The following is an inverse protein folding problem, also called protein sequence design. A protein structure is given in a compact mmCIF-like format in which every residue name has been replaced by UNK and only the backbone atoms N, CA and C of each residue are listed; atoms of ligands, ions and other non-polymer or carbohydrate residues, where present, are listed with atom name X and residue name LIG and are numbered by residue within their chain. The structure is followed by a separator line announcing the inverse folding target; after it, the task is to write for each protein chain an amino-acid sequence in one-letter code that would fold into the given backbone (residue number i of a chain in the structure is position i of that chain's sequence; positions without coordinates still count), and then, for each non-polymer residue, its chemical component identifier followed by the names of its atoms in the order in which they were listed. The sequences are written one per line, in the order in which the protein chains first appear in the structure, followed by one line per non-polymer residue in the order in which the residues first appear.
data_IF_293806939234
#
_entry.id   IF_293806939234
#
_cell.length_a   1.000
_cell.length_b   1.000
_cell.length_c   1.000
_cell.angle_alpha   90.00
_cell.angle_beta   90.00
_cell.angle_gamma   90.00
#
_symmetry.space_group_name_H-M   'P 1'
#
loop_
_entity.id
_entity.type
_entity.pdbx_description
1 polymer ?
#
# COMPACT_ATOMS: atom_id res chain seq x y z
N UNK A 1 21.84 -30.49 1.56
CA UNK A 1 21.22 -28.94 2.13
C UNK A 1 20.54 -29.22 3.25
N UNK A 2 20.56 -28.68 4.57
CA UNK A 2 20.45 -28.75 5.77
C UNK A 2 18.81 -28.65 6.30
N UNK A 3 18.06 -29.38 7.07
CA UNK A 3 16.20 -29.16 7.18
C UNK A 3 16.55 -27.25 7.34
N UNK A 4 17.02 -27.00 8.24
CA UNK A 4 16.80 -25.24 8.21
C UNK A 4 16.82 -24.62 7.11
N UNK A 5 17.69 -25.08 6.23
CA UNK A 5 17.85 -23.89 5.18
C UNK A 5 16.24 -24.36 4.43
N UNK A 6 15.87 -25.65 4.24
CA UNK A 6 14.53 -25.97 3.97
C UNK A 6 13.41 -25.44 4.03
N UNK A 7 13.09 -25.03 5.26
CA UNK A 7 12.07 -24.93 6.10
C UNK A 7 12.23 -23.16 6.21
N UNK A 8 13.30 -22.70 6.06
CA UNK A 8 13.52 -21.51 5.66
C UNK A 8 13.12 -20.78 4.28
N UNK A 9 13.74 -21.29 3.14
CA UNK A 9 12.91 -21.45 2.08
C UNK A 9 11.45 -21.17 1.73
N UNK A 10 10.99 -22.67 2.44
CA UNK A 10 9.63 -22.46 2.44
C UNK A 10 8.91 -21.49 2.94
N UNK A 11 9.54 -21.02 4.08
CA UNK A 11 8.39 -19.60 5.14
C UNK A 11 8.60 -18.66 4.07
N UNK A 12 9.59 -18.43 3.15
CA UNK A 12 10.32 -17.25 2.85
C UNK A 12 9.10 -17.47 1.40
N UNK A 13 9.08 -18.64 0.84
CA UNK A 13 7.97 -18.59 -0.31
C UNK A 13 6.50 -18.23 0.39
N UNK A 14 6.12 -19.17 1.57
CA UNK A 14 4.86 -18.71 1.91
C UNK A 14 4.72 -16.99 2.35
N UNK A 15 6.19 -16.52 2.33
CA UNK A 15 5.76 -15.04 2.76
C UNK A 15 5.68 -14.17 1.68
N UNK A 16 6.16 -14.87 0.19
CA UNK A 16 6.29 -14.15 -0.91
C UNK A 16 4.27 -14.31 -1.37
N UNK A 17 4.17 -15.43 -1.23
CA UNK A 17 2.78 -15.74 -2.01
C UNK A 17 1.55 -14.61 -0.81
N UNK A 18 1.76 -14.26 0.50
CA UNK A 18 1.24 -13.31 1.33
C UNK A 18 1.38 -11.79 1.25
N UNK A 19 2.55 -12.17 0.13
CA UNK A 19 2.67 -10.32 -0.30
C UNK A 19 1.71 -10.39 -1.32
N UNK A 20 2.41 -11.24 -2.26
CA UNK A 20 1.28 -11.06 -3.69
C UNK A 20 0.03 -10.74 -3.46
N UNK A 21 -0.55 -12.03 -2.45
CA UNK A 21 -2.10 -11.78 -2.01
C UNK A 21 -1.96 -10.23 -1.96
N UNK A 22 -1.78 -10.15 -0.87
CA UNK A 22 -2.04 -8.87 0.13
C UNK A 22 -2.55 -7.82 -0.86
N UNK A 23 -1.15 -7.44 -1.82
CA UNK A 23 -0.94 -6.37 -2.36
C UNK A 23 -1.66 -6.23 -3.43
N UNK A 24 -2.05 -7.58 -4.33
CA UNK A 24 -2.92 -7.33 -5.29
C UNK A 24 -4.69 -7.20 -4.71
N UNK A 25 -4.83 -7.73 -4.14
CA UNK A 25 -6.28 -7.61 -3.27
C UNK A 25 -6.45 -6.10 -2.78
N UNK A 26 -7.49 -5.25 -3.62
CA UNK A 26 -8.37 -4.19 -3.26
C UNK A 26 -8.15 -3.88 -2.36
N UNK A 27 -9.01 -4.77 -1.25
CA UNK A 27 -9.41 -4.61 0.05
C UNK A 27 -8.72 -4.43 1.71
N UNK A 28 -8.05 -3.25 1.51
CA UNK A 28 -7.00 -3.21 2.81
C UNK A 28 -8.13 -3.23 4.33
N UNK A 29 -9.23 -2.05 4.14
CA UNK A 29 -10.16 -2.38 5.00
C UNK A 29 -11.73 -2.09 3.97
N UNK A 30 -11.98 -2.83 4.57
CA UNK A 30 -13.24 -3.08 4.47
C UNK A 30 -14.59 -2.98 5.74
N UNK A 31 -15.82 -3.08 5.26
CA UNK A 31 -17.12 -2.96 5.98
C UNK A 31 -17.46 -4.70 5.72
N UNK A 32 -17.06 -5.05 4.61
CA UNK A 32 -17.47 -6.54 4.43
C UNK A 32 -16.66 -7.56 4.73
N UNK A 33 -16.88 -8.61 5.27
CA UNK A 33 -16.50 -10.20 5.74
C UNK A 33 -16.18 -10.65 4.13
N UNK A 34 -14.73 -10.55 3.65
CA UNK A 34 -14.12 -11.85 2.84
C UNK A 34 -12.73 -11.36 2.23
N UNK A 35 -12.05 -12.11 0.90
CA UNK A 35 -10.92 -11.99 0.79
C UNK A 35 -11.19 -10.92 -0.32
N UNK A 36 -12.00 -11.26 -0.85
CA UNK A 36 -12.23 -10.66 -2.50
C UNK A 36 -13.63 -9.82 -2.21
N UNK A 37 -14.04 -8.94 -1.61
CA UNK A 37 -15.47 -7.98 -1.24
C UNK A 37 -15.70 -7.58 -2.87
N UNK A 38 -16.83 -7.94 -3.05
CA UNK A 38 -16.38 -6.80 -4.43
C UNK A 38 -17.14 -5.80 -4.20
N UNK A 39 -17.01 -4.90 -5.39
CA UNK A 39 -17.18 -3.68 -4.96
C UNK A 39 -19.27 -3.06 -5.26
N UNK A 40 -19.59 -3.46 -4.17
CA UNK A 40 -21.34 -4.16 -4.11
C UNK A 40 -21.85 -2.57 -3.96
N UNK A 41 -22.91 -1.96 -4.55
CA UNK A 41 -24.03 -1.09 -4.84
C UNK A 41 -24.50 -1.19 -3.56
N UNK A 42 -24.47 -1.89 -2.43
CA UNK A 42 -25.64 -1.82 -1.84
C UNK A 42 -25.01 -0.94 -0.41
N UNK A 43 -24.12 -0.08 -0.20
CA UNK A 43 -23.53 0.53 0.89
C UNK A 43 -24.15 1.53 0.80
N UNK A 44 -25.01 2.17 1.54
CA UNK A 44 -25.89 3.35 1.92
C UNK A 44 -25.17 4.56 1.65
N UNK A 45 -25.22 5.32 1.00
CA UNK A 45 -24.56 6.64 0.61
C UNK A 45 -23.77 7.14 1.83
N UNK A 46 -23.36 7.18 3.24
CA UNK A 46 -22.91 7.52 4.11
C UNK A 46 -21.65 6.45 4.48
N UNK A 47 -21.60 5.30 3.77
CA UNK A 47 -20.50 4.49 4.33
C UNK A 47 -19.18 4.58 3.54
N UNK A 48 -18.20 4.76 3.88
CA UNK A 48 -16.50 4.51 3.66
C UNK A 48 -16.66 3.25 3.01
N UNK A 49 -16.37 3.73 1.81
CA UNK A 49 -16.11 2.46 0.35
C UNK A 49 -15.26 1.00 1.25
N UNK A 50 -15.35 0.31 0.37
CA UNK A 50 -13.99 -0.70 0.62
C UNK A 50 -12.73 -0.02 0.04
N UNK A 51 -11.59 0.23 0.76
CA UNK A 51 -10.40 1.16 0.46
C UNK A 51 -9.16 -0.54 0.32
N UNK A 52 -7.92 -0.02 -0.92
CA UNK A 52 -7.05 -0.99 -1.01
C UNK A 52 -5.90 0.07 -1.19
N UNK A 53 -4.65 -0.37 -1.51
CA UNK A 53 -3.51 0.27 -1.26
C UNK A 53 -3.43 0.90 -2.67
N UNK A 54 -4.13 0.52 -3.46
CA UNK A 54 -4.06 0.97 -4.74
C UNK A 54 -5.24 1.81 -5.66
N UNK A 55 -6.41 1.02 -5.01
CA UNK A 55 -8.00 1.34 -5.54
C UNK A 55 -8.71 1.58 -4.61
N UNK A 56 -9.59 2.28 -4.73
CA UNK A 56 -10.89 2.62 -4.02
C UNK A 56 -11.84 2.51 -4.74
N UNK A 57 -13.05 1.89 -3.97
CA UNK A 57 -14.39 1.61 -4.52
C UNK A 57 -15.48 2.64 -4.36
N UNK A 58 -15.80 3.10 -5.27
CA UNK A 58 -16.82 4.34 -5.56
C UNK A 58 -17.51 4.03 -6.79
N UNK A 59 -19.36 4.76 -6.31
CA UNK A 59 -20.53 4.07 -6.49
C UNK A 59 -21.04 5.68 -7.06
N UNK A 60 -19.82 6.18 -7.30
CA UNK A 60 -20.48 7.86 -7.86
C UNK A 60 -21.56 7.65 -8.91
N UNK A 61 -21.33 6.77 -10.19
CA UNK A 61 -21.77 6.41 -11.39
C UNK A 61 -23.20 6.16 -11.30
N UNK A 62 -23.74 4.92 -10.46
CA UNK A 62 -24.85 4.67 -10.30
C UNK A 62 -24.96 2.62 -11.16
N UNK A 63 -22.98 2.55 -10.72
CA UNK A 63 -22.70 1.00 -11.27
C UNK A 63 -20.98 1.35 -10.05
N UNK A 64 -21.14 0.45 -9.20
CA UNK A 64 -19.98 0.26 -8.28
C UNK A 64 -18.41 -0.17 -9.25
N UNK A 65 -17.85 0.80 -9.25
CA UNK A 65 -16.52 0.06 -9.80
C UNK A 65 -15.30 0.41 -9.10
N UNK A 66 -14.08 -0.08 -9.30
CA UNK A 66 -12.96 0.71 -8.73
C UNK A 66 -11.94 1.43 -10.15
N UNK A 67 -11.56 2.86 -8.82
CA UNK A 67 -10.90 3.80 -9.54
C UNK A 67 -9.77 3.58 -8.68
N UNK A 68 -8.81 4.21 -9.95
CA UNK A 68 -7.10 4.22 -9.48
C UNK A 68 -7.30 5.51 -8.44
N UNK A 69 -6.56 5.73 -7.60
CA UNK A 69 -6.85 6.78 -6.64
C UNK A 69 -5.54 7.92 -7.37
N UNK A 70 -5.18 7.61 -7.81
CA UNK A 70 -3.77 8.58 -8.31
C UNK A 70 -4.64 9.42 -9.98
N UNK A 71 -5.87 9.46 -9.83
CA UNK A 71 -6.69 10.30 -10.99
C UNK A 71 -7.62 11.10 -10.67
N UNK A 72 -7.33 12.15 -10.66
CA UNK A 72 -8.21 13.16 -10.11
C UNK A 72 -9.53 13.02 -11.36
N UNK A 73 -10.16 12.68 -11.17
CA UNK A 73 -11.48 12.55 -11.55
C UNK A 73 -12.81 12.70 -11.42
N UNK A 74 -14.13 13.23 -11.28
CA UNK A 74 -15.09 13.83 -10.86
C UNK A 74 -15.37 12.47 -10.01
N UNK A 75 -15.30 11.13 -10.53
CA UNK A 75 -15.80 9.78 -9.43
C UNK A 75 -15.36 10.16 -8.14
N UNK A 76 -13.67 10.70 -7.89
CA UNK A 76 -13.50 10.97 -6.80
C UNK A 76 -13.91 11.92 -5.70
N UNK A 77 -14.57 12.63 -6.06
CA UNK A 77 -15.13 13.98 -5.57
C UNK A 77 -16.49 13.67 -4.74
N UNK A 78 -16.47 13.56 -3.25
CA UNK A 78 -17.38 13.48 -2.36
C UNK A 78 -18.51 14.52 -2.90
N UNK A 79 -19.83 13.87 -3.52
CA UNK A 79 -20.80 14.23 -3.49
C UNK A 79 -21.65 15.03 -2.17
N UNK A 80 -22.04 15.89 -1.98
CA UNK A 80 -23.13 16.69 -1.24
C UNK A 80 -23.97 17.21 -1.97
N UNK A 81 -25.26 17.07 -1.71
CA UNK A 81 -26.69 17.24 -2.95
C UNK A 81 -27.11 18.05 -2.16
N UNK A 82 -27.86 19.95 -2.85
CA UNK A 82 -28.26 20.85 -2.24
C UNK A 82 -27.29 21.84 -1.72
N UNK A 83 -26.36 21.75 -1.11
CA UNK A 83 -25.79 22.48 -0.60
C UNK A 83 -24.54 23.33 -0.78
N UNK A 84 -24.02 24.43 -0.42
CA UNK A 84 -22.92 25.31 -0.42
C UNK A 84 -21.85 25.19 0.79
N UNK A 85 -21.00 25.97 0.64
CA UNK A 85 -19.42 25.31 0.73
C UNK A 85 -18.87 27.17 1.23
N UNK A 86 -19.24 28.00 2.98
CA UNK A 86 -18.52 29.20 2.58
C UNK A 86 -17.49 28.61 2.57
N UNK A 87 -16.53 28.14 2.22
CA UNK A 87 -15.26 28.41 1.53
C UNK A 87 -15.05 29.39 1.05
N UNK A 88 -13.86 30.46 0.89
CA UNK A 88 -13.35 31.22 0.22
C UNK A 88 -13.37 30.58 -1.47
N UNK A 89 -13.62 30.99 -2.17
CA UNK A 89 -13.14 30.92 -4.00
C UNK A 89 -11.78 31.31 -3.97
N UNK A 90 -11.30 30.05 -4.83
CA UNK A 90 -9.85 30.67 -5.35
C UNK A 90 -10.10 31.76 -6.41
N UNK A 91 -8.49 32.33 -6.30
CA UNK A 91 -9.06 33.66 -7.30
C UNK A 91 -8.45 32.98 -8.77
N UNK A 92 -9.71 33.56 -9.44
CA UNK A 92 -10.19 33.32 -10.53
C UNK A 92 -10.93 31.74 -10.48
N UNK A 93 -11.71 31.34 -9.61
CA UNK A 93 -12.31 29.95 -9.32
C UNK A 93 -13.60 30.19 -9.58
N UNK A 94 -14.30 31.00 -10.40
CA UNK A 94 -15.60 31.08 -11.29
C UNK A 94 -15.29 30.32 -12.53
N UNK A 95 -16.01 29.78 -12.89
CA UNK A 95 -15.83 29.28 -14.38
C UNK A 95 -17.26 28.67 -14.55
N UNK A 96 -17.76 29.37 -16.06
CA UNK A 96 -18.47 28.62 -16.80
C UNK A 96 -18.31 27.27 -17.48
N UNK A 97 -19.01 26.30 -17.12
CA UNK A 97 -18.61 24.53 -17.29
C UNK A 97 -19.84 23.70 -17.69
N UNK A 98 -20.24 23.48 -19.08
CA UNK A 98 -21.36 23.02 -19.42
C UNK A 98 -21.44 21.83 -18.70
N UNK A 99 -20.39 21.16 -18.54
CA UNK A 99 -20.61 19.85 -17.71
C UNK A 99 -20.06 19.83 -16.23
N UNK A 100 -19.88 18.77 -15.65
CA UNK A 100 -19.90 18.67 -14.32
C UNK A 100 -18.44 17.89 -14.30
N UNK A 101 -18.03 17.16 -15.36
CA UNK A 101 -16.32 16.91 -15.51
C UNK A 101 -15.41 18.14 -15.69
N UNK A 102 -16.08 18.84 -16.49
CA UNK A 102 -15.00 20.24 -16.84
C UNK A 102 -15.03 20.89 -15.46
N UNK A 103 -15.38 20.74 -14.74
CA UNK A 103 -15.61 21.27 -12.90
C UNK A 103 -14.33 20.78 -12.10
N UNK A 104 -14.62 19.35 -12.44
CA UNK A 104 -13.92 18.96 -11.80
C UNK A 104 -12.45 18.30 -12.30
N UNK A 105 -12.38 18.57 -13.67
CA UNK A 105 -10.51 18.72 -14.31
C UNK A 105 -10.21 20.45 -13.95
N UNK A 106 -11.08 21.09 -13.55
CA UNK A 106 -10.63 22.78 -13.35
C UNK A 106 -9.80 22.81 -12.11
N UNK A 107 -10.88 21.63 -10.93
CA UNK A 107 -10.25 21.64 -9.52
C UNK A 107 -8.98 20.76 -9.37
N UNK A 108 -9.03 19.88 -10.02
CA UNK A 108 -7.68 18.93 -10.62
C UNK A 108 -7.00 19.51 -10.41
N UNK A 109 -6.59 20.45 -11.91
CA UNK A 109 -5.45 21.13 -12.34
C UNK A 109 -5.32 22.48 -11.66
N UNK A 110 -6.10 23.00 -10.23
CA UNK A 110 -5.44 23.90 -9.15
C UNK A 110 -5.29 22.88 -8.00
N UNK A 111 -4.02 22.90 -7.53
CA UNK A 111 -3.33 22.53 -6.19
C UNK A 111 -4.21 22.85 -4.86
N UNK A 112 -4.53 23.95 -5.21
CA UNK A 112 -4.75 24.58 -3.95
C UNK A 112 -7.05 24.33 -4.18
N UNK A 113 -7.46 23.74 -4.75
CA UNK A 113 -8.47 22.92 -4.74
C UNK A 113 -8.81 22.08 -4.17
N UNK A 114 -9.64 22.34 -2.81
CA UNK A 114 -9.89 21.58 -2.05
C UNK A 114 -11.31 20.96 -1.89
N UNK A 115 -12.94 21.64 -2.91
CA UNK A 115 -13.85 21.35 -3.26
C UNK A 115 -14.06 22.34 -4.47
N UNK A 116 -15.20 22.11 -5.45
CA UNK A 116 -16.20 22.64 -6.08
C UNK A 116 -17.50 22.44 -5.91
N UNK A 117 -17.95 23.78 -5.80
CA UNK A 117 -20.00 23.67 -6.56
C UNK A 117 -19.88 23.96 -7.45
N UNK A 118 -21.03 23.44 -8.11
CA UNK A 118 -22.00 23.26 -9.54
C UNK A 118 -22.84 23.63 -9.03
N UNK A 119 -23.67 25.00 -9.84
CA UNK A 119 -24.76 25.19 -9.58
C UNK A 119 -25.67 24.97 -10.87
N UNK A 120 -26.93 24.97 -11.32
CA UNK A 120 -27.56 25.22 -12.21
C UNK A 120 -27.81 25.81 -13.07
N UNK A 121 -27.17 27.04 -13.04
CA UNK A 121 -26.16 28.12 -14.08
C UNK A 121 -25.34 27.10 -14.59
N UNK A 122 -24.92 25.95 -14.14
CA UNK A 122 -23.68 25.58 -15.42
C UNK A 122 -22.75 26.47 -14.70
N UNK A 123 -22.33 27.23 -13.67
CA UNK A 123 -21.12 27.77 -12.94
C UNK A 123 -20.55 26.94 -12.03
N UNK A 124 -19.10 26.76 -12.14
CA UNK A 124 -18.66 26.08 -11.06
C UNK A 124 -17.37 27.03 -10.25
N UNK A 125 -17.91 26.79 -8.65
CA UNK A 125 -17.17 27.41 -7.44
C UNK A 125 -16.28 27.12 -7.37
N UNK A 126 -14.38 26.71 -7.52
CA UNK A 126 -13.63 26.01 -7.03
C UNK A 126 -13.24 27.12 -5.75
N UNK A 127 -13.18 26.12 -4.58
CA UNK A 127 -12.71 26.68 -3.38
C UNK A 127 -12.17 26.29 -2.58
N UNK A 128 -10.92 26.97 -2.28
CA UNK A 128 -9.32 26.82 -1.21
C UNK A 128 -9.34 25.75 -0.13
N UNK A 129 -10.91 25.42 0.52
CA UNK A 129 -10.69 24.27 1.32
C UNK A 129 -12.16 23.46 1.67
N UNK A 130 -12.36 22.31 2.23
CA UNK A 130 -13.36 21.66 2.59
C UNK A 130 -13.99 22.47 3.37
N UNK A 131 -15.94 22.19 3.41
CA UNK A 131 -16.83 22.46 4.82
C UNK A 131 -16.77 21.02 5.53
N UNK A 132 -16.71 21.12 6.40
CA UNK A 132 -17.32 20.12 7.85
C UNK A 132 -18.57 19.87 7.32
N UNK A 133 -19.45 19.42 7.49
CA UNK A 133 -21.06 18.88 7.18
C UNK A 133 -22.04 20.15 8.42
N UNK A 134 -21.02 20.64 9.10
CA UNK A 134 -21.79 21.93 9.93
C UNK A 134 -21.80 23.22 9.22
N UNK A 135 -20.64 23.02 8.34
CA UNK A 135 -20.49 24.24 7.44
C UNK A 135 -21.15 24.80 6.34
N UNK A 136 -21.47 23.49 5.83
CA UNK A 136 -22.24 23.30 4.73
C UNK A 136 -23.56 23.77 5.08
N UNK A 137 -24.22 24.41 3.67
CA UNK A 137 -25.32 25.66 3.97
C UNK A 137 -26.16 25.13 2.83
N UNK A 138 -27.82 25.25 2.81
CA UNK A 138 -28.67 24.81 2.02
C UNK A 138 -28.57 25.56 0.92
N UNK A 139 -28.57 25.08 -0.31
CA UNK A 139 -28.55 25.48 -1.23
C UNK A 139 -29.48 25.14 -2.47
N UNK A 140 -30.51 26.03 -3.03
CA UNK A 140 -31.86 25.18 -3.92
C UNK A 140 -31.24 24.35 -5.03
N UNK A 141 -29.98 25.79 -6.02
CA UNK A 141 -29.51 25.02 -6.82
C UNK A 141 -28.48 24.91 -7.17
N UNK A 142 -27.31 24.39 -6.11
CA UNK A 142 -26.19 24.34 -6.05
C UNK A 142 -26.16 22.57 -5.02
N UNK A 143 -24.33 22.07 -6.19
CA UNK A 143 -23.97 20.74 -5.20
C UNK A 143 -22.71 20.80 -5.21
N UNK A 144 -22.27 20.43 -3.64
CA UNK A 144 -20.72 20.95 -3.29
C UNK A 144 -19.86 19.11 -3.86
N UNK A 145 -19.18 19.63 -3.81
CA UNK A 145 -17.73 18.24 -4.55
C UNK A 145 -16.70 18.55 -3.60
N UNK A 146 -16.70 17.58 -2.53
CA UNK A 146 -15.25 17.84 -1.82
C UNK A 146 -14.44 16.61 -2.51
N UNK A 147 -13.19 17.21 -2.63
CA UNK A 147 -12.30 16.64 -2.98
C UNK A 147 -11.49 15.72 -1.75
N UNK A 148 -11.52 13.98 -1.99
CA UNK A 148 -10.87 13.32 -1.02
C UNK A 148 -9.42 13.70 -0.11
N UNK A 149 -9.68 13.60 0.57
CA UNK A 149 -8.56 13.94 1.26
C UNK A 149 -7.38 13.63 0.95
N UNK A 150 -6.32 14.50 0.57
CA UNK A 150 -5.00 14.21 -0.44
C UNK A 150 -4.39 13.12 0.75
N UNK A 151 -4.13 11.85 0.13
CA UNK A 151 -3.62 10.48 0.87
C UNK A 151 -2.31 11.42 1.72
N UNK A 152 -2.19 10.85 2.87
CA UNK A 152 -1.53 11.45 3.93
C UNK A 152 0.03 10.70 3.76
N UNK A 153 0.88 11.79 3.71
CA UNK A 153 2.28 11.30 3.99
C UNK A 153 2.74 9.48 4.26
N UNK A 154 1.75 9.53 5.32
CA UNK A 154 1.61 8.25 5.88
C UNK A 154 1.50 6.85 4.94
N UNK A 155 0.18 7.40 4.25
CA UNK A 155 -0.33 6.31 2.92
C UNK A 155 0.90 6.42 1.84
N UNK A 156 1.54 7.42 1.51
CA UNK A 156 2.35 7.22 0.74
C UNK A 156 3.44 6.13 0.62
N UNK A 157 4.37 6.79 2.35
CA UNK A 157 5.37 5.72 2.70
C UNK A 157 4.83 4.80 2.74
N UNK A 158 3.58 4.04 3.30
CA UNK A 158 3.31 2.50 3.01
C UNK A 158 3.23 2.23 1.80
N UNK A 159 2.67 2.83 0.36
CA UNK A 159 2.90 2.40 -0.70
C UNK A 159 4.37 2.23 -1.24
N UNK A 160 5.25 3.07 -0.77
CA UNK A 160 6.76 2.91 -1.27
C UNK A 160 6.90 1.97 -0.60
N UNK A 161 6.96 1.52 0.86
CA UNK A 161 7.12 0.40 1.72
C UNK A 161 7.32 -0.84 1.32
N UNK A 162 5.85 -1.07 0.43
CA UNK A 162 5.14 -2.33 0.27
C UNK A 162 5.65 -2.54 -1.50
N UNK A 163 6.11 -1.57 -2.48
CA UNK A 163 6.62 -1.46 -3.53
C UNK A 163 8.25 -2.19 -3.32
N UNK A 164 8.55 -1.59 -2.16
CA UNK A 164 10.38 -1.79 -2.16
C UNK A 164 10.18 -3.91 -1.48
N UNK A 165 9.47 -3.79 -0.71
CA UNK A 165 9.01 -5.00 -0.13
C UNK A 165 9.16 -6.32 -1.16
N UNK A 166 8.60 -5.93 -2.27
CA UNK A 166 8.11 -6.75 -3.26
C UNK A 166 9.17 -6.98 -4.04
N UNK A 167 9.84 -5.66 -4.72
CA UNK A 167 11.05 -5.66 -4.99
C UNK A 167 12.48 -6.31 -5.03
N UNK A 168 12.44 -6.58 -3.44
CA UNK A 168 13.24 -7.26 -2.56
C UNK A 168 12.87 -8.68 -2.71
N UNK A 169 11.86 -8.85 -2.05
CA UNK A 169 11.43 -10.34 -1.84
C UNK A 169 11.01 -11.44 -3.01
N UNK A 170 10.91 -10.35 -4.31
CA UNK A 170 11.22 -11.62 -5.15
C UNK A 170 12.46 -11.99 -6.05
N UNK A 171 13.28 -11.18 -5.99
CA UNK A 171 14.57 -11.96 -6.42
C UNK A 171 15.01 -12.76 -5.38
N UNK A 172 14.70 -12.34 -3.91
CA UNK A 172 15.60 -12.80 -3.00
C UNK A 172 15.02 -14.33 -2.63
N UNK A 173 13.46 -14.52 -2.81
CA UNK A 173 12.42 -15.95 -3.03
C UNK A 173 13.50 -16.78 -4.41
N UNK A 174 13.47 -16.21 -5.10
CA UNK A 174 14.03 -16.72 -6.78
C UNK A 174 15.37 -17.24 -6.48
N UNK A 175 15.96 -16.45 -5.76
CA UNK A 175 17.63 -16.79 -5.81
C UNK A 175 17.59 -18.03 -4.90
N UNK A 176 16.83 -17.97 -3.43
CA UNK A 176 16.83 -19.11 -2.19
C UNK A 176 16.27 -19.94 -3.21
N UNK A 177 15.26 -20.28 -3.32
CA UNK A 177 14.66 -21.58 -4.64
C UNK A 177 15.14 -21.74 -5.26
N UNK A 178 16.14 -21.41 -6.33
CA UNK A 178 17.07 -21.36 -7.45
C UNK A 178 18.44 -22.19 -6.96
N UNK A 179 18.85 -21.86 -5.25
CA UNK A 179 19.78 -22.34 -4.74
C UNK A 179 19.80 -23.67 -4.22
N UNK A 180 18.32 -23.85 -3.71
CA UNK A 180 17.72 -25.04 -3.12
C UNK A 180 17.68 -25.89 -4.29
N UNK A 181 17.12 -25.83 -5.80
CA UNK A 181 16.80 -26.89 -6.54
C UNK A 181 18.41 -26.91 -7.34
N UNK A 182 19.27 -26.26 -7.37
CA UNK A 182 20.48 -27.10 -7.73
C UNK A 182 21.59 -28.23 -7.25
N UNK A 183 21.44 -27.83 -5.57
CA UNK A 183 21.83 -28.43 -4.54
C UNK A 183 23.27 -28.16 -4.40
N UNK A 184 23.40 -26.65 -4.65
CA UNK A 184 24.56 -25.74 -4.27
C UNK A 184 24.43 -24.46 -5.09
N UNK A 185 24.55 -23.46 -4.43
CA UNK A 185 25.29 -22.11 -5.27
C UNK A 185 26.95 -22.71 -5.35
N UNK A 186 27.75 -22.55 -6.47
CA UNK A 186 28.95 -22.21 -6.57
C UNK A 186 29.43 -21.10 -5.39
N UNK A 187 30.21 -21.95 -4.35
CA UNK A 187 31.04 -20.80 -3.42
C UNK A 187 31.79 -19.41 -3.12
N UNK A 188 31.72 -19.29 -4.69
CA UNK A 188 32.70 -18.27 -5.29
C UNK A 188 31.80 -16.52 -4.98
N UNK A 189 30.63 -16.32 -4.90
CA UNK A 189 30.27 -15.77 -4.46
C UNK A 189 29.34 -15.73 -3.49
N UNK A 190 29.36 -14.53 -2.70
CA UNK A 190 28.21 -14.14 -1.29
C UNK A 190 26.99 -14.41 -1.37
N UNK A 191 26.56 -15.18 -2.49
CA UNK A 191 25.09 -15.58 -2.87
C UNK A 191 24.35 -15.62 -1.57
N UNK A 192 24.72 -16.66 -0.47
CA UNK A 192 23.72 -16.95 0.26
C UNK A 192 23.38 -15.57 1.33
N UNK A 193 24.44 -14.46 1.25
CA UNK A 193 24.35 -13.80 2.26
C UNK A 193 23.47 -12.54 1.52
N UNK A 194 23.74 -12.32 0.10
CA UNK A 194 23.03 -11.37 -0.62
C UNK A 194 21.18 -11.38 -0.61
N UNK A 195 21.07 -12.98 -1.24
CA UNK A 195 19.60 -13.38 -0.82
C UNK A 195 18.93 -12.99 0.43
N UNK A 196 19.81 -13.49 0.96
CA UNK A 196 19.15 -13.69 3.15
C UNK A 196 18.80 -12.44 3.49
N UNK A 197 19.83 -11.24 3.10
CA UNK A 197 19.68 -9.97 3.40
C UNK A 197 18.40 -9.23 2.54
N UNK A 198 18.27 -9.45 1.30
CA UNK A 198 17.11 -9.31 0.36
C UNK A 198 15.87 -9.53 0.86
N UNK A 199 15.75 -11.18 1.51
CA UNK A 199 14.03 -11.62 1.90
C UNK A 199 14.33 -10.78 3.76
N UNK A 200 15.21 -10.38 4.35
CA UNK A 200 14.97 -9.59 5.58
C UNK A 200 14.65 -8.86 5.48
N UNK A 201 15.37 -7.72 4.68
CA UNK A 201 15.00 -6.45 4.19
C UNK A 201 13.45 -6.14 3.59
N UNK A 202 13.10 -7.17 2.59
CA UNK A 202 11.86 -7.05 2.24
C UNK A 202 10.64 -7.48 2.85
N UNK A 203 11.28 -8.41 4.27
CA UNK A 203 9.93 -8.56 5.12
C UNK A 203 9.58 -7.22 5.98
N UNK A 204 10.98 -6.63 6.42
CA UNK A 204 10.78 -5.47 7.12
C UNK A 204 10.09 -4.69 6.63
N UNK A 205 10.49 -4.26 5.23
CA UNK A 205 10.40 -2.94 4.71
C UNK A 205 8.55 -3.19 4.47
N UNK A 206 7.87 -4.88 4.46
CA UNK A 206 6.57 -4.71 4.11
C UNK A 206 6.02 -4.42 5.82
N UNK A 207 6.47 -4.62 6.84
CA UNK A 207 6.03 -4.92 7.92
C UNK A 207 6.04 -3.17 8.09
N UNK A 208 6.42 -2.56 8.48
CA UNK A 208 7.12 -0.49 8.10
C UNK A 208 5.74 -0.36 7.09
N UNK A 209 5.32 -1.14 6.13
CA UNK A 209 4.48 -0.69 5.23
C UNK A 209 2.95 -0.58 5.78
N UNK A 210 2.75 -1.54 6.26
CA UNK A 210 1.02 -2.08 7.24
C UNK A 210 1.17 -1.36 8.20
N UNK A 211 2.57 -1.48 9.05
CA UNK A 211 1.73 -0.50 10.37
C UNK A 211 1.88 1.29 9.71
N UNK A 212 2.87 1.45 8.60
CA UNK A 212 2.18 2.71 8.51
C UNK A 212 0.93 3.44 7.80
N UNK A 213 0.37 2.26 7.14
CA UNK A 213 -1.16 2.42 7.23
C UNK A 213 -2.11 2.56 8.44
N UNK A 214 -1.71 1.50 8.82
CA UNK A 214 -2.24 1.34 10.56
C UNK A 214 -2.55 3.03 10.87
N UNK A 215 -1.40 3.42 10.79
CA UNK A 215 -1.03 5.15 11.80
C UNK A 215 -2.00 5.71 11.04
N UNK A 216 -2.08 6.14 9.73
CA UNK A 216 -2.95 6.28 9.13
C UNK A 216 -4.04 6.35 8.85
N UNK A 217 -4.85 4.93 9.19
CA UNK A 217 -6.29 4.30 9.28
C UNK A 217 -6.68 5.57 11.14
N UNK A 218 -5.41 5.16 11.52
CA UNK A 218 -6.30 5.69 13.24
C UNK A 218 -6.18 7.76 13.40
N UNK A 219 -5.07 7.70 12.65
CA UNK A 219 -4.88 9.25 12.57
C UNK A 219 -6.45 10.22 11.73
N UNK A 220 -6.89 9.44 10.95
CA UNK A 220 -8.05 9.96 9.93
C UNK A 220 -9.19 9.34 10.74
N UNK A 221 -9.12 8.94 11.68
CA UNK A 221 -10.54 8.23 12.40
C UNK A 221 -11.23 7.14 11.34
N UNK A 222 -10.58 6.35 10.91
CA UNK A 222 -11.58 5.59 9.91
C UNK A 222 -12.31 4.46 10.43
N UNK A 223 -13.62 4.42 10.78
CA UNK A 223 -14.83 3.53 10.92
C UNK A 223 -14.44 2.61 10.71
N UNK A 224 -14.14 2.28 9.68
CA UNK A 224 -13.69 0.94 8.59
C UNK A 224 -12.67 -0.07 9.00
N UNK A 225 -12.98 -1.68 9.53
CA UNK A 225 -11.88 -2.39 10.04
C UNK A 225 -11.57 -3.01 8.65
N UNK A 226 -9.95 -3.01 9.23
CA UNK A 226 -9.10 -3.82 8.94
C UNK A 226 -9.82 -4.86 7.89
N UNK A 227 -9.75 -5.59 6.65
CA UNK A 227 -9.81 -6.68 5.72
C UNK A 227 -8.83 -7.64 6.10
N UNK A 228 -8.94 -8.71 5.77
CA UNK A 228 -7.84 -9.60 5.27
C UNK A 228 -6.21 -9.02 4.40
N UNK A 229 -6.44 -8.47 3.58
CA UNK A 229 -5.35 -8.02 3.03
C UNK A 229 -4.32 -7.45 3.84
N UNK A 230 -4.60 -6.77 4.55
CA UNK A 230 -4.02 -5.71 5.74
C UNK A 230 -3.22 -6.67 6.45
N UNK A 231 -4.19 -7.99 6.89
CA UNK A 231 -3.47 -9.09 7.92
C UNK A 231 -2.69 -10.24 7.05
N UNK A 232 -2.61 -10.47 5.64
CA UNK A 232 -1.84 -11.00 5.08
C UNK A 232 -0.53 -10.34 5.07
N UNK A 233 -0.59 -8.90 5.13
CA UNK A 233 0.75 -8.03 4.90
C UNK A 233 1.54 -8.30 6.33
N UNK A 234 0.96 -7.95 7.31
CA UNK A 234 1.42 -8.86 8.47
C UNK A 234 2.01 -9.86 8.56
N UNK A 235 1.14 -11.13 8.38
CA UNK A 235 1.52 -12.35 7.76
C UNK A 235 2.81 -12.77 7.32
N UNK A 236 3.07 -12.21 6.11
CA UNK A 236 4.17 -11.92 5.30
C UNK A 236 5.43 -11.88 5.93
N UNK A 237 5.23 -10.42 6.91
CA UNK A 237 6.38 -10.55 7.53
C UNK A 237 7.21 -11.07 8.68
N UNK A 238 6.55 -12.19 9.00
CA UNK A 238 5.76 -13.06 10.27
C UNK A 238 6.87 -14.39 9.58
N UNK A 239 6.90 -14.73 7.93
CA UNK A 239 6.79 -15.51 6.97
C UNK A 239 8.23 -15.30 6.81
N UNK A 240 8.74 -14.17 6.06
CA UNK A 240 9.86 -13.84 5.30
C UNK A 240 11.09 -13.10 6.44
N UNK A 241 10.97 -12.46 7.60
CA UNK A 241 12.23 -12.50 8.29
C UNK A 241 12.53 -13.38 9.34
N UNK A 242 11.74 -14.55 9.78
CA UNK A 242 12.29 -15.29 10.13
C UNK A 242 12.69 -16.78 9.22
N UNK A 243 12.06 -16.69 8.32
CA UNK A 243 12.51 -17.51 7.20
C UNK A 243 13.61 -17.18 6.84
N UNK A 244 14.30 -15.58 6.57
CA UNK A 244 15.23 -15.13 5.60
C UNK A 244 16.45 -15.85 6.92
N UNK A 245 16.39 -15.15 8.30
CA UNK A 245 16.84 -15.56 9.51
C UNK A 245 17.37 -17.16 9.32
N UNK A 246 16.46 -17.94 9.37
CA UNK A 246 17.12 -19.66 9.66
C UNK A 246 18.22 -20.00 8.19
N UNK A 247 17.84 -19.19 7.02
CA UNK A 247 19.03 -19.53 5.83
C UNK A 247 20.34 -18.88 6.47
N UNK A 248 19.93 -17.71 6.96
CA UNK A 248 21.47 -17.08 7.26
C UNK A 248 21.91 -17.72 8.27
N UNK A 249 21.67 -18.22 9.40
CA UNK A 249 22.02 -19.10 10.40
C UNK A 249 22.49 -20.50 9.63
N UNK A 250 21.68 -20.96 8.56
CA UNK A 250 22.61 -22.13 8.33
C UNK A 250 23.78 -22.08 7.66
N UNK A 251 23.61 -21.02 6.86
CA UNK A 251 24.96 -20.45 6.22
C UNK A 251 26.40 -20.29 7.03
N UNK A 252 25.84 -19.65 8.35
CA UNK A 252 27.20 -19.74 9.17
C UNK A 252 28.13 -20.86 9.99
N UNK A 253 26.62 -21.78 10.10
CA UNK A 253 26.74 -23.33 10.35
C UNK A 253 27.90 -23.97 9.93
N UNK A 254 27.61 -23.38 8.66
CA UNK A 254 28.84 -24.15 7.10
C UNK A 254 30.05 -23.51 7.30
N UNK A 255 29.97 -22.23 7.40
CA UNK A 255 31.11 -21.80 7.64
C UNK A 255 32.40 -21.83 8.38
N UNK A 256 31.91 -22.04 9.73
CA UNK A 256 32.49 -22.49 11.31
C UNK A 256 33.09 -23.59 10.82
N UNK A 257 32.58 -24.27 10.13
CA UNK A 257 33.01 -26.03 10.24
C UNK A 257 34.13 -25.99 9.20
N UNK A 258 34.00 -25.40 7.73
CA UNK A 258 35.26 -24.94 7.10
C UNK A 258 36.63 -24.58 7.65
N UNK A 259 36.62 -23.60 8.93
CA UNK A 259 37.51 -22.72 9.24
C UNK A 259 38.79 -23.46 9.15
N UNK A 260 39.87 -23.10 8.55
CA UNK A 260 40.90 -24.27 8.17
C UNK A 260 41.68 -24.60 9.64
N UNK A 261 41.88 -25.86 9.80
CA UNK A 261 42.70 -26.21 10.64
C UNK A 261 44.49 -25.40 10.34
N UNK A 262 44.31 -24.26 11.03
CA UNK A 262 45.66 -23.75 10.87
C UNK A 262 46.60 -24.62 11.85
N UNK A 263 47.35 -25.41 10.82
CA UNK A 263 48.10 -26.38 11.30
C UNK A 263 49.19 -25.66 11.81
N UNK A 264 48.92 -25.45 13.13
CA UNK A 264 50.39 -24.61 13.96
C UNK A 264 51.59 -25.81 13.75
N UNK A 265 52.24 -25.12 12.45
CA UNK A 265 53.42 -25.18 12.05
C UNK A 265 54.50 -24.38 12.53
N UNK A 266 54.22 -24.22 13.86
CA UNK A 266 54.99 -23.51 14.38
C UNK A 266 56.32 -24.54 14.73
N UNK A 267 57.67 -23.71 14.52
CA UNK A 267 58.75 -24.04 15.13
C UNK A 267 59.02 -25.53 14.95
N UNK A 268 60.02 -26.11 13.78
CA UNK A 268 61.18 -27.16 13.72
C UNK A 268 62.49 -26.80 12.96
N UNK A 269 62.94 -25.39 13.12
CA UNK A 269 63.96 -25.01 12.51
C UNK A 269 65.28 -24.10 13.01
N UNK A 270 65.79 -24.70 14.33
CA UNK A 270 67.07 -24.55 14.92
C UNK A 270 67.63 -25.82 15.15
N UNK A 271 68.71 -25.45 14.30
CA UNK A 271 70.19 -25.23 15.60
C UNK A 271 70.82 -23.91 14.50
#
# INVERSE_FOLDING_TARGET
MNIRQHIGVIFTSVGLILLMMGTITPAWTSHQVGIWPSCHENTTVESPGTAGLWEECSNMSGSPHWVSVDACTLSEFHYTPNTDCPAKILDRGIIYADTLDACAAACCRNPMCQSFQYNCAQVCYLKEAKCSRRQKTFSECGNTYDRPEAHSTAYHIARFCIMLSTMLLLPGAFLAVSAACKGGLDTAVDGYTIFTTLIIFGGIAGGIGAAFYTIDHELYGMDVPFSVSFYLTWAQTFFSVPGGFLIWQSTKDDEDMEAPITDNKEDLESP
#
